data_IF_200967467981
#
_entry.id   IF_200967467981
#
_cell.length_a   1.000
_cell.length_b   1.000
_cell.length_c   1.000
_cell.angle_alpha   90.00
_cell.angle_beta   90.00
_cell.angle_gamma   90.00
#
_symmetry.space_group_name_H-M   'P 1'
#
loop_
_entity.id
_entity.type
_entity.pdbx_description
1 polymer ?
#
# COMPACT_ATOMS: atom_id res chain seq x y z
N UNK A 1 27.39 10.72 -21.70
CA UNK A 1 27.41 10.05 -20.07
C UNK A 1 26.39 10.32 -19.66
N UNK A 2 24.94 9.56 -19.73
CA UNK A 2 23.79 10.84 -19.28
C UNK A 2 24.49 9.64 -17.58
N UNK A 3 23.68 10.60 -16.74
CA UNK A 3 23.93 10.50 -15.53
C UNK A 3 23.08 10.06 -14.47
N UNK A 4 23.22 8.65 -14.19
CA UNK A 4 22.32 7.38 -13.05
C UNK A 4 22.14 8.39 -12.18
N UNK A 5 21.18 9.05 -11.96
CA UNK A 5 20.31 9.98 -10.97
C UNK A 5 19.22 9.41 -10.51
N UNK A 6 19.05 9.15 -9.69
CA UNK A 6 18.07 8.57 -8.39
C UNK A 6 16.62 9.32 -8.74
N UNK A 7 15.85 9.06 -9.64
CA UNK A 7 14.49 9.81 -9.70
C UNK A 7 13.71 9.64 -8.63
N UNK A 8 13.73 11.04 -7.68
CA UNK A 8 13.05 10.65 -6.43
C UNK A 8 11.17 11.30 -7.09
N UNK A 9 11.33 11.99 -8.05
CA UNK A 9 9.89 12.47 -8.11
C UNK A 9 8.84 11.24 -8.49
N UNK A 10 9.90 10.46 -9.61
CA UNK A 10 9.16 8.80 -10.19
C UNK A 10 8.62 8.13 -8.72
N UNK A 11 9.61 7.60 -7.86
CA UNK A 11 9.20 7.21 -6.31
C UNK A 11 8.41 7.52 -5.42
N UNK A 12 8.06 9.10 -5.69
CA UNK A 12 7.54 9.39 -4.44
C UNK A 12 6.28 9.65 -5.22
N UNK A 13 5.94 9.68 -6.54
CA UNK A 13 4.55 9.16 -7.48
C UNK A 13 4.34 7.83 -7.04
N UNK A 14 4.79 6.98 -7.24
CA UNK A 14 4.69 5.57 -6.97
C UNK A 14 4.36 5.53 -5.51
N UNK A 15 5.00 5.98 -4.18
CA UNK A 15 4.33 6.03 -3.04
C UNK A 15 3.33 6.83 -2.50
N UNK A 16 2.71 7.99 -3.14
CA UNK A 16 1.27 7.89 -3.03
C UNK A 16 0.56 7.23 -3.79
N UNK A 17 0.44 6.89 -4.82
CA UNK A 17 0.07 5.58 -5.78
C UNK A 17 -0.54 4.56 -4.44
N UNK A 18 0.44 4.05 -3.89
CA UNK A 18 0.37 2.61 -2.92
C UNK A 18 -0.50 3.62 -1.63
N UNK A 19 -0.11 4.68 -1.47
CA UNK A 19 -0.92 5.05 0.13
C UNK A 19 -2.79 4.98 -0.23
N UNK A 20 -2.29 5.69 -2.05
CA UNK A 20 -4.02 5.49 -2.46
C UNK A 20 -4.74 4.42 -2.81
N UNK A 21 -3.91 3.12 -3.05
CA UNK A 21 -4.42 2.16 -3.18
C UNK A 21 -4.59 1.65 -1.56
N UNK A 22 -3.87 1.52 -1.01
CA UNK A 22 -4.07 1.35 0.14
C UNK A 22 -5.51 2.33 1.37
N UNK A 23 -5.59 2.99 0.94
CA UNK A 23 -6.84 3.71 1.71
C UNK A 23 -7.79 3.19 0.78
N UNK A 24 -8.04 3.21 -0.75
CA UNK A 24 -9.56 2.07 -1.36
C UNK A 24 -9.62 0.67 -1.03
N UNK A 25 -8.18 -0.11 -0.96
CA UNK A 25 -8.79 -1.14 -0.07
C UNK A 25 -9.18 -1.46 1.15
N UNK A 26 -8.63 -0.49 2.29
CA UNK A 26 -9.47 -0.34 3.19
C UNK A 26 -10.59 -0.31 3.33
N UNK A 27 -11.49 0.83 2.59
CA UNK A 27 -12.55 1.51 2.48
C UNK A 27 -13.19 0.17 1.53
N UNK A 28 -13.00 -0.57 0.86
CA UNK A 28 -13.53 -2.30 0.22
C UNK A 28 -13.74 -2.92 1.26
N UNK A 29 -12.53 -2.75 2.10
CA UNK A 29 -12.80 -4.00 3.33
C UNK A 29 -13.63 -3.76 4.32
N UNK A 30 -14.17 -2.30 4.49
CA UNK A 30 -15.36 -1.40 5.29
C UNK A 30 -16.56 -1.88 4.78
N UNK A 31 -16.59 -1.58 3.74
CA UNK A 31 -18.34 -1.87 2.77
C UNK A 31 -18.57 -3.56 2.43
N UNK A 32 -17.51 -4.16 2.49
CA UNK A 32 -17.68 -5.08 2.73
C UNK A 32 -18.52 -5.90 3.64
N UNK A 33 -18.29 -5.64 4.95
CA UNK A 33 -18.75 -5.50 6.38
C UNK A 33 -19.83 -5.21 6.61
N UNK A 34 -20.62 -3.89 5.44
CA UNK A 34 -21.87 -3.71 5.73
C UNK A 34 -22.55 -4.71 4.62
N UNK A 35 -22.12 -5.92 4.05
CA UNK A 35 -23.21 -6.32 2.90
C UNK A 35 -23.79 -7.21 3.81
N UNK A 36 -25.49 -7.41 3.51
CA UNK A 36 -26.18 -8.41 4.28
C UNK A 36 -26.01 -9.49 3.64
N UNK A 37 -25.79 -10.53 4.90
CA UNK A 37 -25.65 -11.85 4.91
C UNK A 37 -27.06 -12.66 5.09
N UNK A 38 -27.76 -11.58 5.75
CA UNK A 38 -29.35 -12.44 5.31
C UNK A 38 -30.15 -11.85 4.35
N UNK A 39 -31.00 -12.58 4.10
CA UNK A 39 -31.98 -12.65 3.01
C UNK A 39 -31.43 -13.11 1.37
N UNK A 40 -30.18 -13.83 1.37
CA UNK A 40 -29.62 -14.55 0.35
C UNK A 40 -30.41 -15.58 -0.01
N UNK A 41 -30.73 -16.24 1.09
CA UNK A 41 -31.30 -17.80 0.97
C UNK A 41 -32.95 -17.65 1.15
N UNK A 42 -33.48 -17.87 0.97
CA UNK A 42 -35.10 -18.66 2.07
C UNK A 42 -35.37 -20.17 1.91
N UNK A 43 -35.46 -20.70 3.15
CA UNK A 43 -36.04 -22.10 3.46
C UNK A 43 -37.58 -22.10 2.54
N UNK A 44 -37.47 -23.25 1.77
CA UNK A 44 -39.15 -23.70 1.42
C UNK A 44 -39.75 -23.88 2.82
N UNK A 45 -41.09 -23.24 2.63
CA UNK A 45 -42.35 -24.04 3.32
C UNK A 45 -42.71 -25.38 3.88
N UNK A 46 -41.96 -26.38 2.59
CA UNK A 46 -41.85 -27.71 3.30
C UNK A 46 -40.68 -28.26 2.83
N UNK A 47 -40.52 -29.79 3.59
CA UNK A 47 -38.98 -29.99 2.33
C UNK A 47 -37.76 -30.01 3.13
N UNK A 48 -36.46 -30.66 2.26
CA UNK A 48 -35.10 -30.38 3.67
C UNK A 48 -35.00 -29.01 2.58
N UNK A 49 -34.09 -28.20 3.34
CA UNK A 49 -33.85 -26.96 3.13
C UNK A 49 -31.77 -26.82 3.66
N UNK A 50 -31.44 -27.89 3.89
CA UNK A 50 -30.20 -28.00 3.80
C UNK A 50 -29.37 -27.53 2.91
N UNK A 51 -29.34 -27.14 1.16
CA UNK A 51 -28.62 -26.74 0.78
C UNK A 51 -28.95 -25.26 0.76
N UNK A 52 -29.74 -24.74 1.20
CA UNK A 52 -30.44 -23.70 1.69
C UNK A 52 -29.64 -22.71 2.78
N UNK A 53 -29.14 -23.82 3.68
CA UNK A 53 -28.36 -23.42 5.16
C UNK A 53 -26.84 -23.17 4.48
N UNK A 54 -26.65 -24.31 3.73
CA UNK A 54 -25.13 -24.62 2.99
C UNK A 54 -24.90 -23.65 2.33
N UNK A 55 -26.09 -22.93 1.20
CA UNK A 55 -25.86 -21.51 0.80
C UNK A 55 -25.51 -20.11 1.39
N UNK A 56 -26.56 -19.98 2.56
CA UNK A 56 -26.13 -18.98 3.58
C UNK A 56 -25.36 -18.76 3.92
N UNK A 57 -24.34 -19.69 4.30
CA UNK A 57 -23.05 -19.64 5.51
C UNK A 57 -21.68 -19.65 4.17
N UNK A 58 -21.96 -20.11 3.20
CA UNK A 58 -21.00 -19.75 1.97
C UNK A 58 -20.84 -18.60 1.47
N UNK A 59 -22.15 -17.79 1.27
CA UNK A 59 -22.22 -16.41 1.64
C UNK A 59 -21.65 -15.47 2.58
N UNK A 60 -21.72 -15.80 3.98
CA UNK A 60 -21.19 -15.62 4.75
C UNK A 60 -19.77 -15.68 5.03
N UNK A 61 -19.41 -16.77 4.45
CA UNK A 61 -17.61 -17.20 4.25
C UNK A 61 -17.39 -16.11 3.02
N UNK A 62 -17.96 -16.36 2.14
CA UNK A 62 -17.24 -15.54 1.00
C UNK A 62 -17.10 -13.32 1.14
N UNK A 63 -17.89 -13.28 2.24
CA UNK A 63 -17.90 -12.08 2.91
C UNK A 63 -16.89 -11.88 3.58
N UNK A 64 -16.49 -12.61 4.70
CA UNK A 64 -15.28 -12.66 5.27
C UNK A 64 -14.00 -12.97 4.73
N UNK A 65 -14.29 -13.85 3.69
CA UNK A 65 -12.82 -13.64 2.93
C UNK A 65 -12.51 -12.53 1.85
N UNK A 66 -13.35 -12.08 1.66
CA UNK A 66 -13.37 -10.84 0.23
C UNK A 66 -12.70 -9.88 1.27
N UNK A 67 -13.38 -9.64 2.53
CA UNK A 67 -12.79 -8.83 3.72
C UNK A 67 -11.28 -8.91 4.34
N UNK A 68 -11.08 -10.23 4.38
CA UNK A 68 -9.60 -10.27 4.67
C UNK A 68 -8.72 -10.21 3.88
N UNK A 69 -9.06 -10.24 2.06
CA UNK A 69 -8.48 -10.30 0.68
C UNK A 69 -7.83 -8.77 0.94
N UNK A 70 -9.25 -8.04 1.37
CA UNK A 70 -8.86 -6.19 0.87
C UNK A 70 -8.61 -5.57 1.97
N UNK A 71 -8.15 -6.12 3.26
CA UNK A 71 -7.32 -5.68 4.43
C UNK A 71 -5.95 -6.26 4.22
N UNK A 72 -5.18 -7.74 3.54
CA UNK A 72 -4.29 -7.67 3.58
C UNK A 72 -3.72 -7.06 2.26
N UNK A 73 -4.19 -6.46 1.31
CA UNK A 73 -4.11 -5.66 0.32
C UNK A 73 -4.21 -4.45 0.34
N UNK A 74 -4.40 -3.81 0.85
CA UNK A 74 -4.56 -2.64 1.94
C UNK A 74 -3.39 -2.36 2.24
N UNK A 75 -2.76 -3.46 3.77
CA UNK A 75 -1.43 -3.40 4.31
C UNK A 75 -0.42 -3.67 3.11
N UNK A 76 -0.49 -3.97 1.75
CA UNK A 76 1.06 -4.57 1.10
C UNK A 76 1.33 -3.22 0.95
N UNK A 77 -0.19 -2.42 0.52
CA UNK A 77 0.18 -1.31 -0.42
C UNK A 77 0.67 0.11 0.68
N UNK A 78 -0.04 -0.29 2.31
CA UNK A 78 1.17 0.69 3.01
C UNK A 78 2.02 0.48 3.23
N UNK A 79 2.71 -0.98 2.93
CA UNK A 79 3.78 -1.53 3.24
C UNK A 79 4.76 -0.96 2.02
N UNK A 80 4.21 -0.99 0.82
CA UNK A 80 4.81 -0.64 -0.43
C UNK A 80 5.31 1.26 -0.19
N UNK A 81 4.12 1.77 0.27
CA UNK A 81 4.18 3.31 0.11
C UNK A 81 5.41 3.67 0.90
N UNK A 82 4.80 3.12 1.86
CA UNK A 82 6.20 3.42 3.12
C UNK A 82 7.48 2.86 3.09
N UNK A 83 7.73 1.95 2.12
CA UNK A 83 9.00 1.64 2.41
C UNK A 83 9.85 2.11 1.04
N UNK A 84 8.84 2.84 0.27
CA UNK A 84 9.68 3.85 -1.60
C UNK A 84 9.81 4.90 -0.80
N UNK A 85 9.10 6.08 0.96
CA UNK A 85 9.49 6.97 1.30
C UNK A 85 10.43 6.70 2.14
N UNK A 86 10.68 5.65 2.73
CA UNK A 86 12.07 5.60 3.47
C UNK A 86 13.73 5.44 2.52
N UNK A 87 13.36 4.64 1.16
CA UNK A 87 14.13 4.75 -0.20
C UNK A 87 14.19 6.03 -0.10
N UNK A 88 13.53 6.87 -0.77
CA UNK A 88 13.70 8.72 -0.78
C UNK A 88 14.32 8.65 -0.34
N UNK A 89 14.13 9.52 1.60
CA UNK A 89 15.06 9.68 2.70
C UNK A 89 16.39 9.34 2.58
N UNK A 90 16.69 8.01 2.62
CA UNK A 90 17.65 7.72 2.52
C UNK A 90 19.31 7.87 1.64
N UNK A 91 18.22 8.46 0.39
CA UNK A 91 19.01 8.52 -0.94
C UNK A 91 19.35 10.04 -0.72
N UNK A 92 18.25 11.12 0.12
CA UNK A 92 18.27 12.56 0.28
C UNK A 92 19.66 12.72 1.10
N UNK A 93 19.31 11.64 2.03
CA UNK A 93 20.75 11.78 3.29
C UNK A 93 21.81 11.83 2.48
N UNK A 94 22.06 10.85 1.70
CA UNK A 94 23.12 10.35 0.84
C UNK A 94 24.01 11.27 0.21
N UNK A 95 22.70 11.98 -0.80
CA UNK A 95 23.24 13.14 -1.68
C UNK A 95 23.87 14.38 -0.91
N UNK A 96 23.45 14.58 -0.26
CA UNK A 96 23.82 15.55 1.24
C UNK A 96 25.10 15.68 1.60
N UNK A 97 24.97 14.38 2.43
CA UNK A 97 26.29 14.08 2.79
C UNK A 97 27.61 14.44 1.61
N UNK A 98 27.12 13.65 0.50
CA UNK A 98 28.18 13.97 -0.98
C UNK A 98 28.38 14.98 -1.11
N UNK A 99 27.29 16.01 -0.93
CA UNK A 99 27.75 17.42 -1.66
C UNK A 99 28.15 18.07 -0.79
N UNK A 100 28.31 18.14 0.86
CA UNK A 100 28.72 18.71 1.95
C UNK A 100 30.34 18.24 1.72
N UNK A 101 30.35 16.95 1.34
CA UNK A 101 31.80 16.52 1.22
C UNK A 101 32.73 17.21 0.35
N UNK A 102 31.84 16.99 -1.17
CA UNK A 102 32.64 17.64 -2.38
C UNK A 102 32.37 19.14 -1.89
N UNK A 103 31.77 20.02 -1.54
CA UNK A 103 31.97 21.27 -1.18
C UNK A 103 33.12 21.29 -0.33
N UNK A 104 33.19 20.42 0.70
CA UNK A 104 34.85 20.53 1.40
C UNK A 104 35.86 20.44 0.79
N UNK A 105 36.15 19.41 0.22
CA UNK A 105 37.03 19.23 -0.55
C UNK A 105 37.46 20.67 -1.63
N UNK A 106 36.56 20.85 -2.14
CA UNK A 106 36.46 21.87 -3.26
C UNK A 106 37.19 23.51 -2.51
N UNK A 107 36.26 23.56 -1.39
CA UNK A 107 37.19 24.60 -0.45
C UNK A 107 38.30 24.35 -0.41
N UNK A 108 39.15 23.13 -0.07
CA UNK A 108 40.24 22.97 0.35
C UNK A 108 41.58 23.08 -0.65
N UNK A 109 41.03 22.55 -1.95
CA UNK A 109 41.75 23.02 -3.32
C UNK A 109 41.60 24.35 -3.62
N UNK A 110 40.68 25.21 -3.33
CA UNK A 110 40.25 26.48 -4.16
C UNK A 110 41.40 27.43 -3.79
N UNK A 111 42.43 26.78 -2.60
CA UNK A 111 43.32 28.03 -2.38
C UNK A 111 42.73 28.41 -0.99
N UNK A 112 42.27 27.86 0.49
CA UNK A 112 42.10 28.37 1.71
C UNK A 112 43.23 28.56 2.39
N UNK A 113 43.91 29.87 1.61
CA UNK A 113 44.55 31.06 2.03
C UNK A 113 44.56 31.56 3.13
N UNK A 114 45.32 31.23 4.32
CA UNK A 114 44.61 32.35 5.76
C UNK A 114 43.75 31.26 7.25
#
# INVERSE_FOLDING_TARGET
MGDIEFNRAAVGINAKKDWEDADNFGQVGAYIDKLPSTGIAYPLPAGPNEGVQALASKALNFNQVTRWAAAEYSDACGVLGSGQEQVISNYDETEKFNDEKFQRIASRMSGGDH
#
